data_IF_666415709772
#
_entry.id   IF_666415709772
#
_cell.length_a   1.000
_cell.length_b   1.000
_cell.length_c   1.000
_cell.angle_alpha   90.00
_cell.angle_beta   90.00
_cell.angle_gamma   90.00
#
_symmetry.space_group_name_H-M   'P 1'
#
loop_
_entity.id
_entity.type
_entity.pdbx_description
1 polymer ?
#
# COMPACT_ATOMS: atom_id res chain seq x y z
N UNK A 1 -12.34 12.86 7.81
CA UNK A 1 -11.10 13.06 7.87
C UNK A 1 -9.99 12.17 7.06
N UNK A 2 -9.62 13.03 6.08
CA UNK A 2 -8.70 12.74 4.99
C UNK A 2 -7.03 12.22 4.93
N UNK A 3 -6.99 11.94 5.87
CA UNK A 3 -5.34 12.33 6.18
C UNK A 3 -4.98 10.69 5.65
N UNK A 4 -3.69 10.91 4.88
CA UNK A 4 -3.44 10.26 3.70
C UNK A 4 -1.89 9.79 4.66
N UNK A 5 -1.38 8.48 4.94
CA UNK A 5 0.35 8.53 5.39
C UNK A 5 0.91 7.74 4.16
N UNK A 6 2.57 7.92 4.09
CA UNK A 6 3.35 6.80 3.19
C UNK A 6 4.49 6.05 4.60
N UNK A 7 4.53 4.97 4.26
CA UNK A 7 4.94 4.47 5.44
C UNK A 7 5.91 3.52 5.24
N UNK A 8 7.57 3.56 5.07
CA UNK A 8 8.17 2.20 4.96
C UNK A 8 8.17 1.42 6.31
N UNK A 9 7.32 0.49 6.08
CA UNK A 9 6.95 -0.61 7.56
C UNK A 9 7.89 -1.18 7.30
N UNK A 10 9.04 -1.89 6.95
CA UNK A 10 10.28 -2.56 7.44
C UNK A 10 9.97 -3.80 7.70
N UNK A 11 9.16 -4.49 7.35
CA UNK A 11 8.03 -5.62 7.79
C UNK A 11 6.78 -5.46 8.45
N UNK A 12 5.80 -6.01 7.79
CA UNK A 12 4.16 -5.70 8.22
C UNK A 12 4.30 -6.56 9.18
N UNK A 13 4.33 -7.53 9.79
CA UNK A 13 4.03 -8.69 10.63
C UNK A 13 4.78 -7.93 12.21
N UNK A 14 5.96 -7.61 11.55
CA UNK A 14 6.97 -7.05 12.66
C UNK A 14 6.24 -5.61 13.78
N UNK A 15 5.71 -4.62 12.51
CA UNK A 15 4.97 -3.81 13.04
C UNK A 15 3.46 -3.65 13.26
N UNK A 16 2.92 -5.09 13.26
CA UNK A 16 1.39 -4.85 12.72
C UNK A 16 1.24 -4.04 13.98
N UNK A 17 1.26 -4.49 15.15
CA UNK A 17 0.99 -3.65 16.64
C UNK A 17 1.14 -1.93 16.92
N UNK A 18 2.09 -1.83 16.41
CA UNK A 18 2.20 -0.05 15.87
C UNK A 18 1.40 0.40 15.31
N UNK A 19 1.27 0.13 13.80
CA UNK A 19 0.66 -0.12 13.04
C UNK A 19 -1.31 0.25 13.10
N UNK A 20 -1.80 -0.50 14.02
CA UNK A 20 -2.71 -1.60 14.25
C UNK A 20 -3.00 0.41 15.48
N UNK A 21 -1.93 0.50 16.32
CA UNK A 21 -1.97 1.89 17.26
C UNK A 21 -2.24 3.61 16.17
N UNK A 22 -1.61 3.60 15.26
CA UNK A 22 -1.57 4.36 14.49
C UNK A 22 -2.60 4.77 14.17
N UNK A 23 -3.23 2.82 13.32
CA UNK A 23 -4.32 3.38 12.37
C UNK A 23 -5.55 3.83 13.40
N UNK A 24 -5.76 3.54 14.77
CA UNK A 24 -6.68 3.79 15.34
C UNK A 24 -6.98 5.51 16.24
N UNK A 25 -5.72 5.91 16.44
CA UNK A 25 -4.92 7.01 16.83
C UNK A 25 -5.72 8.16 15.98
N UNK A 26 -4.63 7.86 14.35
CA UNK A 26 -5.14 8.92 13.90
C UNK A 26 -6.24 8.78 12.43
N UNK A 27 -7.11 7.82 12.97
CA UNK A 27 -8.40 7.66 12.07
C UNK A 27 -8.03 7.90 10.39
N UNK A 28 -7.03 7.38 10.05
CA UNK A 28 -6.23 7.98 8.95
C UNK A 28 -7.29 6.92 7.56
N UNK A 29 -7.68 8.08 6.55
CA UNK A 29 -8.23 7.51 5.73
C UNK A 29 -7.19 6.20 4.86
N UNK A 30 -6.26 6.45 4.72
CA UNK A 30 -5.09 5.78 3.87
C UNK A 30 -3.84 5.59 3.89
N UNK A 31 -3.26 4.85 4.23
CA UNK A 31 -1.59 4.06 4.36
C UNK A 31 -1.33 3.74 2.94
N UNK A 32 -0.20 4.18 2.57
CA UNK A 32 0.59 3.86 1.16
C UNK A 32 1.97 2.53 2.20
N UNK A 33 1.85 1.88 2.52
CA UNK A 33 3.31 0.46 2.84
C UNK A 33 3.96 0.64 1.81
N UNK A 34 5.76 0.76 2.66
CA UNK A 34 6.72 -0.22 1.28
C UNK A 34 7.28 -0.94 2.55
N UNK A 35 8.19 -1.96 1.52
CA UNK A 35 9.35 -3.12 2.13
C UNK A 35 8.17 -3.74 3.51
N UNK A 36 6.63 -3.91 3.24
CA UNK A 36 5.69 -4.83 3.45
C UNK A 36 6.53 -6.14 4.09
N UNK A 37 7.22 -6.99 3.22
CA UNK A 37 7.69 -8.16 3.53
C UNK A 37 6.26 -9.22 3.78
N UNK A 38 5.22 -8.75 3.01
CA UNK A 38 3.88 -9.92 3.26
C UNK A 38 4.19 -11.81 2.96
N UNK A 39 3.78 -12.05 3.92
CA UNK A 39 4.06 -14.09 3.61
C UNK A 39 2.23 -13.84 2.81
N UNK A 40 2.19 -15.22 2.48
CA UNK A 40 0.46 -15.40 2.04
C UNK A 40 -0.48 -15.71 3.25
N UNK A 41 -1.89 -15.29 2.94
CA UNK A 41 -3.03 -15.05 3.89
C UNK A 41 -2.54 -13.88 4.70
N UNK A 42 -2.23 -12.93 4.80
CA UNK A 42 -2.13 -11.61 4.81
C UNK A 42 -3.00 -11.02 5.52
N UNK A 43 -3.42 -10.90 7.09
CA UNK A 43 -5.08 -10.30 7.31
C UNK A 43 -4.72 -8.71 7.61
N UNK A 44 -5.81 -7.83 7.28
CA UNK A 44 -5.74 -6.31 7.69
C UNK A 44 -6.09 -6.13 8.82
N UNK A 45 -5.35 -4.84 9.41
CA UNK A 45 -6.40 -4.51 10.58
C UNK A 45 -7.58 -4.40 9.92
N UNK A 46 -8.19 -4.29 11.51
CA UNK A 46 -9.88 -4.51 11.74
C UNK A 46 -10.06 -2.83 10.94
N UNK A 47 -11.26 -2.86 10.08
CA UNK A 47 -11.63 -1.64 9.56
C UNK A 47 -11.09 -0.85 8.99
N UNK A 48 -10.15 -2.14 8.04
CA UNK A 48 -9.26 -1.72 6.83
C UNK A 48 -9.38 -2.56 5.75
N UNK A 49 -9.23 -2.05 4.19
CA UNK A 49 -8.81 -3.21 3.44
C UNK A 49 -7.47 -3.16 2.88
N UNK A 50 -6.90 -4.31 2.45
CA UNK A 50 -5.65 -4.37 2.01
C UNK A 50 -5.99 -4.35 0.76
N UNK A 51 -4.69 -3.62 -0.30
CA UNK A 51 -4.65 -3.71 -1.62
C UNK A 51 -3.39 -3.79 -1.90
N UNK A 52 -2.96 -4.62 -2.62
CA UNK A 52 -1.66 -5.48 -2.78
C UNK A 52 -1.22 -5.06 -4.64
N UNK A 53 -0.09 -4.95 -4.45
CA UNK A 53 0.32 -4.91 -6.07
C UNK A 53 0.17 -6.45 -7.10
N UNK A 54 -0.80 -6.02 -8.34
CA UNK A 54 -1.28 -6.71 -9.06
C UNK A 54 0.03 -7.80 -9.49
N UNK A 55 -0.30 -8.82 -9.83
CA UNK A 55 1.17 -9.88 -10.39
C UNK A 55 2.62 -9.99 -9.88
N UNK A 56 2.34 -9.26 -8.33
CA UNK A 56 3.70 -9.35 -7.47
C UNK A 56 3.81 -11.02 -7.00
N UNK A 57 5.47 -11.31 -7.34
CA UNK A 57 5.78 -12.53 -6.19
C UNK A 57 5.52 -12.69 -5.17
N UNK A 58 5.85 -13.68 -4.50
CA UNK A 58 5.47 -14.16 -3.28
C UNK A 58 6.87 -13.13 -2.02
N UNK A 59 6.25 -12.37 -1.32
CA UNK A 59 7.07 -10.94 -0.38
C UNK A 59 6.13 -9.49 -0.17
N UNK A 60 5.47 -9.28 -1.92
CA UNK A 60 4.81 -8.39 -1.37
C UNK A 60 5.14 -7.05 -0.73
N UNK A 61 5.83 -6.19 -1.20
CA UNK A 61 6.77 -5.45 -1.13
C UNK A 61 5.92 -3.81 -0.44
N UNK A 62 4.40 -3.77 -0.88
CA UNK A 62 4.14 -3.00 -0.78
C UNK A 62 2.66 -3.13 -0.53
N UNK A 63 1.74 -2.11 0.05
CA UNK A 63 0.22 -2.26 -0.03
C UNK A 63 -0.38 -1.01 0.73
N UNK A 64 -1.75 -1.05 -0.01
CA UNK A 64 -2.49 0.37 0.76
C UNK A 64 -3.25 -0.28 1.44
N UNK A 65 -3.22 0.56 2.58
CA UNK A 65 -4.61 -0.09 3.82
C UNK A 65 -5.60 1.06 3.39
N UNK A 66 -6.51 1.24 2.90
CA UNK A 66 -7.80 2.18 3.36
C UNK A 66 -8.78 1.84 4.14
N UNK A 67 -9.29 2.91 4.47
CA UNK A 67 -10.40 2.68 5.93
C UNK A 67 -11.29 2.37 5.29
N UNK A 68 -12.24 1.28 5.78
CA UNK A 68 -13.70 0.99 5.59
C UNK A 68 -14.83 2.06 5.59
N UNK A 69 -15.35 2.39 4.50
CA UNK A 69 -15.97 3.19 4.40
C UNK A 69 -15.42 4.07 3.05
N UNK A 70 -14.58 4.70 3.36
CA UNK A 70 -13.92 5.34 2.22
C UNK A 70 -13.68 4.89 0.64
N UNK A 71 -14.53 5.46 -0.08
CA UNK A 71 -14.55 5.09 -1.59
C UNK A 71 -13.07 5.15 -2.63
N UNK A 72 -12.64 4.02 -2.80
CA UNK A 72 -11.93 4.16 -3.76
C UNK A 72 -11.97 3.45 -5.28
N UNK A 73 -11.34 3.21 -6.17
CA UNK A 73 -11.31 2.32 -7.42
C UNK A 73 -10.12 2.08 -7.16
N UNK A 74 -9.37 0.58 -7.20
CA UNK A 74 -8.25 0.32 -7.85
C UNK A 74 -7.52 0.47 -9.31
N UNK A 75 -6.42 0.81 -9.09
CA UNK A 75 -6.06 1.06 -10.68
C UNK A 75 -5.20 -0.11 -11.44
N UNK A 76 -5.26 -0.55 -11.91
CA UNK A 76 -4.25 -1.88 -12.65
C UNK A 76 -2.84 -0.52 -13.74
N UNK A 77 -1.97 -1.18 -12.90
CA UNK A 77 -0.82 -0.53 -13.23
C UNK A 77 -0.55 -1.34 -14.45
N UNK A 78 0.01 -0.95 -15.64
CA UNK A 78 0.39 -1.98 -16.68
C UNK A 78 1.42 -1.89 -16.90
N UNK A 79 2.43 -2.02 -16.08
CA UNK A 79 3.70 -1.77 -15.46
C UNK A 79 4.98 -2.73 -15.00
N UNK A 80 5.88 -3.15 -15.49
CA UNK A 80 6.89 -3.62 -14.89
C UNK A 80 7.04 -3.68 -13.59
N UNK A 81 6.04 -2.92 -12.68
CA UNK A 81 6.74 -2.16 -11.29
C UNK A 81 5.95 -3.12 -10.16
N UNK A 82 6.56 -3.17 -9.09
CA UNK A 82 5.63 -4.15 -8.03
C UNK A 82 5.06 -2.52 -7.37
N UNK A 83 4.16 -2.13 -8.07
CA UNK A 83 3.43 -0.99 -7.31
C UNK A 83 1.68 -1.09 -7.21
N UNK A 84 1.08 -0.41 -5.87
CA UNK A 84 0.09 -0.05 -5.68
C UNK A 84 -0.83 0.81 -5.65
N UNK A 85 -1.61 0.97 -6.66
CA UNK A 85 -2.69 2.09 -7.15
C UNK A 85 -3.95 2.65 -6.90
N UNK A 86 -4.85 3.34 -6.66
CA UNK A 86 -5.85 3.57 -6.21
C UNK A 86 -6.51 5.07 -6.45
N UNK A 87 -7.34 5.48 -7.13
CA UNK A 87 -8.36 6.62 -7.02
C UNK A 87 -9.01 6.42 -5.46
N UNK A 88 -8.99 7.37 -4.60
CA UNK A 88 -9.83 7.36 -3.52
C UNK A 88 -10.34 9.08 -3.42
N UNK A 89 -11.82 8.77 -2.92
CA UNK A 89 -12.69 10.15 -2.70
C UNK A 89 -12.47 10.44 -1.47
N UNK A 90 -12.03 11.49 -1.07
CA UNK A 90 -11.83 12.31 0.49
C UNK A 90 -12.67 13.54 0.37
N UNK A 91 -13.54 13.69 0.85
CA UNK A 91 -14.44 14.68 1.19
C UNK A 91 -14.46 15.92 0.43
N UNK A 92 -15.01 15.63 -0.86
CA UNK A 92 -14.99 16.88 -2.06
C UNK A 92 -13.56 16.69 -3.01
N UNK A 93 -13.07 15.34 -3.02
CA UNK A 93 -11.90 16.04 -4.16
C UNK A 93 -11.69 14.36 -4.17
N UNK A 94 -11.14 13.49 -5.67
CA UNK A 94 -10.84 12.71 -6.03
C UNK A 94 -9.08 12.57 -5.50
N UNK A 95 -8.23 11.74 -5.17
CA UNK A 95 -6.99 11.54 -5.16
C UNK A 95 -6.13 10.60 -5.40
N UNK A 96 -5.30 10.66 -6.42
CA UNK A 96 -4.65 9.48 -6.87
C UNK A 96 -3.52 9.58 -6.22
N UNK A 97 -3.25 7.94 -5.63
CA UNK A 97 -2.26 7.65 -4.58
C UNK A 97 -1.48 6.29 -5.45
N UNK A 98 -0.27 6.06 -5.50
CA UNK A 98 0.37 5.29 -5.63
C UNK A 98 1.51 4.74 -5.26
N UNK A 99 2.08 3.80 -5.09
CA UNK A 99 3.18 3.64 -4.36
C UNK A 99 4.05 2.40 -4.86
N UNK A 100 5.49 2.73 -4.96
CA UNK A 100 6.38 1.48 -5.82
C UNK A 100 7.14 1.08 -4.81
N UNK A 101 7.54 -0.35 -4.93
CA UNK A 101 8.30 -1.28 -4.20
C UNK A 101 9.65 -0.31 -4.38
N UNK A 102 10.41 -0.72 -2.78
CA UNK A 102 11.92 0.09 -3.13
C UNK A 102 12.78 -0.82 -3.46
N UNK A 103 12.42 -1.66 -4.25
CA UNK A 103 13.28 -2.38 -5.10
C UNK A 103 13.52 -1.79 -6.42
N UNK A 104 14.19 -0.95 -6.91
CA UNK A 104 14.18 -0.80 -8.63
C UNK A 104 14.87 -1.97 -9.08
N UNK A 105 14.68 -2.80 -10.04
CA UNK A 105 15.78 -3.84 -10.75
C UNK A 105 17.13 -2.51 -11.47
N UNK A 106 18.17 -3.26 -10.94
CA UNK A 106 19.44 -2.61 -11.24
C UNK A 106 19.21 -2.80 -12.87
N UNK A 107 18.80 -1.40 -13.61
CA UNK A 107 19.20 -1.30 -15.09
C UNK A 107 20.10 -1.82 -15.18
N UNK A 108 20.31 -3.07 -15.85
CA UNK A 108 21.43 -4.17 -16.47
C UNK A 108 21.35 -3.14 -17.78
N UNK A 109 22.27 -2.54 -18.04
CA UNK A 109 22.87 -1.78 -19.07
C UNK A 109 22.49 -2.84 -20.05
N UNK A 110 21.64 -2.09 -21.42
CA UNK A 110 21.41 -3.23 -22.69
C UNK A 110 22.56 -3.25 -23.51
N UNK A 111 23.28 -3.60 -23.50
CA UNK A 111 24.57 -4.08 -23.95
C UNK A 111 24.48 -5.12 -25.20
N UNK A 112 24.19 -4.85 -26.80
CA UNK A 112 24.08 -5.47 -27.44
C UNK A 112 23.34 -4.67 -28.39
#
# INVERSE_FOLDING_TARGET
MNTVVQWNIRGFRSNFEELKLLLNRLQLAVVALQECRLGEGQVPPRGYTLLLPQGGSPGGETALLIRNGTRFSEIDLKTGLHAAAATISLEDSNRLLSIPASQFPSFETLSG
#
